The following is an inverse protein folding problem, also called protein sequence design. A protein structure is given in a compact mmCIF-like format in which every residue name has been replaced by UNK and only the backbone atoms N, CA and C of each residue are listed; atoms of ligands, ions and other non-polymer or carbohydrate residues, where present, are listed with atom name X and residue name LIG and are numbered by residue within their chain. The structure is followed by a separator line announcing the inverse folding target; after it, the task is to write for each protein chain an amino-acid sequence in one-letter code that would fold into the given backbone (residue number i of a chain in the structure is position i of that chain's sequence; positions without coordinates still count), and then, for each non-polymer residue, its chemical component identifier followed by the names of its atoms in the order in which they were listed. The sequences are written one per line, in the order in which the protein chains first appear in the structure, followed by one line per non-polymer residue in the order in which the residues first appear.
data_IF_038373396470
#
_entry.id   IF_038373396470
#
_cell.length_a   1.000
_cell.length_b   1.000
_cell.length_c   1.000
_cell.angle_alpha   90.00
_cell.angle_beta   90.00
_cell.angle_gamma   90.00
#
_symmetry.space_group_name_H-M   'P 1'
#
loop_
_entity.id
_entity.type
_entity.pdbx_description
1 polymer ?
#
# COMPACT_ATOMS: atom_id res chain seq x y z
N UNK A 1 0.15 -22.49 4.63
CA UNK A 1 1.31 -22.05 4.15
C UNK A 1 2.26 -23.08 3.69
N UNK A 2 2.62 -22.96 2.41
CA UNK A 2 3.90 -23.85 1.99
C UNK A 2 5.64 -23.02 1.93
N UNK A 3 6.26 -22.65 2.95
CA UNK A 3 7.34 -21.40 2.90
C UNK A 3 8.64 -22.39 2.72
N UNK A 4 9.04 -21.59 1.27
CA UNK A 4 10.14 -21.40 1.06
C UNK A 4 11.23 -20.31 0.53
N UNK A 5 12.28 -20.69 1.36
CA UNK A 5 13.52 -19.61 1.59
C UNK A 5 14.52 -19.90 0.39
N UNK A 6 15.02 -18.86 0.03
CA UNK A 6 15.77 -19.10 -1.40
C UNK A 6 16.63 -17.91 -0.90
N UNK A 7 18.16 -18.84 -0.73
CA UNK A 7 19.37 -17.94 -0.17
C UNK A 7 19.91 -17.04 -1.42
N UNK A 8 19.91 -15.83 -1.74
CA UNK A 8 20.16 -15.03 -2.67
C UNK A 8 21.67 -14.83 -3.06
N UNK A 9 23.11 -15.44 -1.93
CA UNK A 9 23.98 -15.99 -2.83
C UNK A 9 24.17 -17.35 -3.14
N UNK A 10 23.19 -18.05 -3.35
CA UNK A 10 23.51 -19.41 -3.95
C UNK A 10 23.41 -19.58 -5.82
N UNK A 11 24.65 -20.32 -6.04
CA UNK A 11 24.25 -20.50 -7.88
C UNK A 11 22.62 -20.54 -7.94
N UNK A 12 22.39 -19.48 -9.05
CA UNK A 12 20.83 -19.87 -9.64
C UNK A 12 19.97 -18.65 -8.98
N UNK A 13 20.02 -18.56 -7.69
CA UNK A 13 19.28 -17.47 -7.01
C UNK A 13 19.05 -16.44 -7.81
N UNK A 14 19.96 -15.49 -8.62
CA UNK A 14 19.92 -14.71 -9.12
C UNK A 14 19.25 -14.63 -10.64
N UNK A 15 19.06 -15.91 -11.38
CA UNK A 15 17.48 -16.25 -12.15
C UNK A 15 16.62 -16.36 -11.46
N UNK A 16 16.71 -16.96 -10.73
CA UNK A 16 15.31 -16.79 -10.01
C UNK A 16 14.74 -15.48 -9.27
N UNK A 17 15.52 -14.93 -9.06
CA UNK A 17 15.18 -13.45 -8.79
C UNK A 17 14.75 -12.61 -9.73
N UNK A 18 15.42 -12.57 -10.90
CA UNK A 18 15.19 -11.96 -12.28
C UNK A 18 13.62 -12.37 -12.29
N UNK A 19 13.18 -13.69 -12.37
CA UNK A 19 12.03 -14.57 -13.13
C UNK A 19 11.04 -13.68 -12.23
N UNK A 20 11.17 -13.59 -11.04
CA UNK A 20 10.22 -13.18 -9.71
C UNK A 20 10.13 -11.40 -9.59
N UNK A 21 11.10 -10.64 -10.53
CA UNK A 21 11.61 -9.15 -10.99
C UNK A 21 11.51 -8.98 -9.51
N UNK A 22 12.94 -9.61 -8.38
CA UNK A 22 13.45 -9.18 -6.89
C UNK A 22 14.18 -8.28 -7.64
N UNK A 23 14.45 -6.80 -7.14
CA UNK A 23 15.18 -5.92 -6.82
C UNK A 23 16.57 -5.97 -5.91
N UNK A 24 15.81 -6.24 -4.71
CA UNK A 24 16.27 -6.16 -3.42
C UNK A 24 16.09 -7.25 -2.54
N UNK A 25 17.20 -7.60 -1.72
CA UNK A 25 16.67 -8.90 -0.66
C UNK A 25 16.77 -7.57 1.13
N UNK A 26 16.08 -8.86 1.58
CA UNK A 26 14.72 -9.38 1.71
C UNK A 26 13.99 -9.30 0.70
N UNK A 27 13.15 -10.47 -0.03
CA UNK A 27 11.84 -10.12 -0.50
C UNK A 27 10.67 -10.71 -0.11
N UNK A 28 9.98 -10.88 -0.03
CA UNK A 28 8.58 -12.32 0.38
C UNK A 28 7.54 -11.96 -0.51
N UNK A 29 7.46 -13.05 -1.22
CA UNK A 29 6.30 -13.16 -2.01
C UNK A 29 5.34 -13.93 -1.82
N UNK A 30 4.10 -13.65 -1.69
CA UNK A 30 3.12 -14.66 -1.52
C UNK A 30 2.57 -15.07 -2.42
N UNK A 31 2.44 -16.61 -3.19
CA UNK A 31 1.54 -16.85 -4.18
C UNK A 31 0.37 -18.07 -4.07
N UNK A 32 -0.27 -17.94 -4.98
CA UNK A 32 -1.47 -18.97 -4.81
C UNK A 32 -0.82 -20.08 -5.17
N UNK A 33 -1.98 -21.48 -4.87
CA UNK A 33 -1.45 -22.39 -5.49
C UNK A 33 -1.33 -22.76 -6.80
N UNK A 34 -1.69 -21.61 -7.80
CA UNK A 34 -1.37 -21.54 -9.23
C UNK A 34 -0.15 -20.84 -9.68
N UNK A 35 0.58 -20.38 -8.69
CA UNK A 35 1.70 -19.92 -8.69
C UNK A 35 2.00 -18.32 -9.24
N UNK A 36 0.35 -17.95 -9.35
CA UNK A 36 0.00 -16.15 -9.27
C UNK A 36 0.28 -15.76 -8.10
N UNK A 37 0.82 -14.63 -8.29
CA UNK A 37 1.23 -13.91 -7.26
C UNK A 37 0.23 -12.82 -6.39
N UNK A 38 -0.08 -13.23 -5.10
CA UNK A 38 -1.04 -12.41 -4.49
C UNK A 38 -0.31 -10.88 -4.22
N UNK A 39 0.42 -10.85 -3.24
CA UNK A 39 1.52 -9.97 -3.27
C UNK A 39 2.52 -10.26 -3.13
N UNK A 40 3.49 -8.85 -2.38
CA UNK A 40 4.68 -9.11 -2.17
C UNK A 40 5.16 -8.04 -1.24
N UNK A 41 6.01 -8.39 -0.46
CA UNK A 41 6.38 -7.14 0.24
C UNK A 41 8.47 -7.47 -0.06
N UNK A 42 8.98 -6.15 -0.59
CA UNK A 42 10.10 -5.81 -0.59
C UNK A 42 11.43 -5.20 0.22
N UNK A 43 12.31 -5.74 0.98
CA UNK A 43 12.60 -5.06 1.73
C UNK A 43 12.34 -5.74 3.61
N UNK A 44 12.88 -4.97 4.65
CA UNK A 44 12.43 -5.45 5.73
C UNK A 44 10.90 -5.20 6.07
N UNK A 45 10.62 -6.05 6.83
CA UNK A 45 8.74 -6.21 6.94
C UNK A 45 8.91 -5.99 8.68
N UNK A 46 7.82 -5.41 8.95
CA UNK A 46 7.58 -5.45 10.32
C UNK A 46 6.53 -6.24 10.73
N UNK A 47 6.03 -7.00 11.85
CA UNK A 47 5.06 -8.25 12.16
C UNK A 47 3.65 -7.56 11.75
N UNK A 48 3.37 -6.32 11.05
CA UNK A 48 2.17 -5.96 10.96
C UNK A 48 2.14 -6.00 9.39
N UNK A 49 2.88 -5.72 8.68
CA UNK A 49 3.24 -6.03 7.21
C UNK A 49 3.07 -7.36 6.42
N UNK A 50 4.04 -8.40 7.32
CA UNK A 50 3.50 -9.78 7.56
C UNK A 50 2.77 -10.26 7.81
N UNK A 51 2.04 -10.03 8.68
CA UNK A 51 0.70 -10.39 8.78
C UNK A 51 -0.73 -10.05 7.95
N UNK A 52 -0.47 -8.59 7.68
CA UNK A 52 -1.28 -8.40 6.41
C UNK A 52 -1.16 -9.51 5.05
N UNK A 53 -0.01 -9.68 4.88
CA UNK A 53 0.55 -10.50 3.63
C UNK A 53 -0.44 -11.91 3.96
N UNK A 54 -0.22 -12.83 4.92
CA UNK A 54 -0.41 -13.65 5.26
C UNK A 54 -2.10 -13.98 5.32
N UNK A 55 -2.78 -13.28 5.76
CA UNK A 55 -4.14 -12.67 5.93
C UNK A 55 -4.36 -12.81 4.16
N UNK A 56 -3.74 -12.06 3.29
CA UNK A 56 -4.27 -11.89 2.12
C UNK A 56 -4.62 -13.38 1.33
N UNK A 57 -3.72 -13.97 2.14
CA UNK A 57 -3.21 -15.78 1.52
C UNK A 57 -4.45 -16.51 1.67
N UNK A 58 -4.52 -16.14 3.31
CA UNK A 58 -5.44 -17.26 4.19
C UNK A 58 -6.92 -17.15 3.74
N UNK A 59 -7.48 -15.99 3.30
CA UNK A 59 -8.46 -15.40 2.96
C UNK A 59 -9.05 -15.98 1.53
N UNK A 60 -8.12 -16.61 0.62
CA UNK A 60 -8.60 -17.21 -0.73
C UNK A 60 -7.68 -16.14 -1.86
N UNK A 61 -6.91 -15.56 -1.18
CA UNK A 61 -6.08 -14.32 -2.08
C UNK A 61 -6.54 -14.56 -3.62
N UNK A 62 -6.75 -13.41 -4.23
CA UNK A 62 -7.23 -13.30 -5.29
C UNK A 62 -5.41 -12.74 -5.79
N UNK A 63 -4.73 -12.86 -7.25
CA UNK A 63 -3.98 -12.28 -7.70
C UNK A 63 -3.91 -10.41 -7.76
N UNK A 64 -3.12 -9.52 -7.46
CA UNK A 64 -3.17 -7.83 -7.07
C UNK A 64 -3.42 -7.43 -8.61
N UNK A 65 -3.27 -8.32 -9.66
CA UNK A 65 -3.17 -7.77 -10.69
C UNK A 65 -4.67 -7.62 -11.16
N UNK A 66 -5.40 -9.01 -10.45
CA UNK A 66 -6.93 -8.97 -10.98
C UNK A 66 -7.56 -8.33 -10.26
N UNK A 67 -7.32 -8.02 -8.70
CA UNK A 67 -8.03 -7.48 -7.68
C UNK A 67 -7.66 -6.22 -8.01
N UNK A 68 -6.81 -5.26 -8.69
CA UNK A 68 -6.38 -3.89 -8.88
C UNK A 68 -7.46 -3.47 -10.30
N UNK A 69 -7.48 -4.77 -11.18
CA UNK A 69 -7.98 -4.44 -12.51
C UNK A 69 -9.89 -4.32 -11.84
N UNK A 70 -10.29 -5.21 -10.86
CA UNK A 70 -11.41 -5.35 -10.69
C UNK A 70 -11.71 -3.72 -9.67
N UNK A 71 -10.99 -3.20 -9.04
CA UNK A 71 -11.23 -1.91 -8.26
C UNK A 71 -11.30 -0.90 -9.54
N UNK A 72 -10.85 -0.86 -10.23
CA UNK A 72 -10.67 0.26 -11.54
C UNK A 72 -12.09 -0.03 -12.39
N UNK A 73 -12.40 -1.48 -12.32
CA UNK A 73 -13.67 -1.29 -13.39
C UNK A 73 -15.44 -1.30 -12.54
N UNK A 74 -14.38 -0.69 -10.81
CA UNK A 74 -16.10 -0.66 -10.24
C UNK A 74 -16.65 -1.73 -9.52
N UNK A 75 -16.07 -3.11 -9.67
CA UNK A 75 -16.31 -4.30 -8.99
C UNK A 75 -16.67 -4.22 -7.60
N UNK A 76 -17.53 -4.73 -6.55
CA UNK A 76 -17.06 -4.98 -5.50
C UNK A 76 -15.96 -5.66 -5.22
N UNK A 77 -15.13 -4.90 -4.13
CA UNK A 77 -14.37 -5.74 -3.74
C UNK A 77 -14.36 -6.44 -1.98
N UNK A 78 -14.44 -7.36 -1.61
CA UNK A 78 -13.85 -7.70 -0.38
C UNK A 78 -13.13 -6.70 0.77
N UNK A 79 -13.41 -6.87 1.87
CA UNK A 79 -12.31 -5.89 3.07
C UNK A 79 -10.83 -6.51 2.70
N UNK A 80 -10.78 -7.86 2.45
CA UNK A 80 -9.32 -8.42 2.39
C UNK A 80 -8.79 -8.14 1.26
N UNK A 81 -9.70 -7.77 0.05
CA UNK A 81 -9.15 -7.47 -1.13
C UNK A 81 -8.87 -5.97 -0.96
N UNK A 82 -9.34 -4.70 -0.70
CA UNK A 82 -9.34 -3.90 -0.25
C UNK A 82 -7.60 -3.80 0.28
N UNK A 83 -7.48 -4.37 1.77
CA UNK A 83 -6.59 -3.97 2.24
C UNK A 83 -5.09 -4.95 1.88
N UNK A 84 -5.23 -5.80 0.41
CA UNK A 84 -4.31 -6.37 -0.25
C UNK A 84 -3.75 -4.85 -1.08
N UNK A 85 -4.55 -4.74 -1.83
CA UNK A 85 -4.42 -2.89 -2.18
C UNK A 85 -3.51 -2.15 -1.20
N UNK A 86 -3.69 -1.72 -0.31
CA UNK A 86 -3.39 -1.07 0.60
C UNK A 86 -2.01 -1.19 1.20
N UNK A 87 -1.83 -2.23 1.31
CA UNK A 87 -0.88 -2.87 2.10
C UNK A 87 0.55 -3.49 1.10
N UNK A 88 -0.06 -3.64 -0.78
CA UNK A 88 0.96 -3.70 -1.78
C UNK A 88 1.99 -2.60 -1.69
N UNK A 89 3.23 -3.12 -1.93
CA UNK A 89 4.22 -2.11 -2.00
C UNK A 89 4.41 -1.48 -3.15
N UNK A 90 3.71 0.22 -2.86
CA UNK A 90 3.39 0.65 -4.45
C UNK A 90 4.55 1.38 -4.25
N UNK A 91 4.90 2.14 -3.42
CA UNK A 91 6.68 3.19 -3.44
C UNK A 91 7.58 1.83 -4.42
N UNK A 92 7.98 0.67 -4.59
CA UNK A 92 8.41 -0.15 -5.33
C UNK A 92 8.10 -0.69 -6.64
N UNK A 93 6.59 -0.41 -5.97
CA UNK A 93 5.59 -1.63 -7.35
C UNK A 93 6.66 -2.80 -8.27
N UNK A 94 7.48 -3.16 -7.31
CA UNK A 94 8.50 -4.57 -8.39
C UNK A 94 7.82 -5.33 -9.51
N UNK A 95 6.67 -5.49 -9.29
CA UNK A 95 5.92 -6.03 -10.50
C UNK A 95 5.58 -5.39 -11.99
N UNK A 96 5.43 -3.69 -11.44
CA UNK A 96 5.31 -3.12 -12.71
C UNK A 96 3.89 -3.27 -13.12
N UNK A 97 2.63 -2.90 -12.00
CA UNK A 97 1.30 -3.39 -11.91
C UNK A 97 0.88 -1.77 -12.58
N UNK A 98 1.61 -0.60 -11.93
CA UNK A 98 1.62 0.99 -12.65
C UNK A 98 2.69 1.82 -13.04
N UNK A 99 2.44 2.50 -13.86
CA UNK A 99 3.73 3.38 -14.15
C UNK A 99 3.78 4.79 -13.03
N UNK A 100 4.91 4.91 -12.69
CA UNK A 100 5.49 5.71 -12.08
C UNK A 100 4.77 6.89 -11.33
N UNK A 101 4.71 7.90 -12.69
CA UNK A 101 3.84 8.76 -12.65
C UNK A 101 2.62 8.98 -12.57
N UNK A 102 1.64 7.43 -12.29
CA UNK A 102 0.12 7.57 -12.69
C UNK A 102 -0.42 6.86 -11.18
N UNK A 103 0.90 6.25 -10.22
CA UNK A 103 0.57 5.38 -8.71
C UNK A 103 0.06 6.29 -7.54
N UNK A 104 0.39 7.89 -7.79
CA UNK A 104 -0.09 8.54 -7.07
C UNK A 104 -2.18 8.65 -6.89
N UNK A 105 -2.14 9.20 -7.93
CA UNK A 105 -3.70 9.11 -8.79
C UNK A 105 -4.13 8.24 -8.88
N UNK A 106 -4.04 6.76 -9.02
CA UNK A 106 -4.43 5.57 -9.12
C UNK A 106 -4.35 5.23 -7.23
N UNK A 107 -3.66 5.67 -6.43
CA UNK A 107 -3.84 5.38 -5.00
C UNK A 107 -5.15 6.31 -4.28
N UNK A 108 -4.80 7.50 -5.28
CA UNK A 108 -6.15 8.41 -4.68
C UNK A 108 -7.46 8.13 -4.75
N UNK A 109 -7.75 7.06 -6.11
CA UNK A 109 -8.72 7.01 -6.98
C UNK A 109 -9.47 6.01 -6.42
N UNK A 110 -8.04 4.89 -6.06
CA UNK A 110 -8.72 3.76 -4.93
C UNK A 110 -9.22 4.19 -3.51
N UNK A 111 -8.33 5.22 -2.96
CA UNK A 111 -8.66 5.32 -1.51
C UNK A 111 -10.08 6.00 -1.72
N UNK A 112 -10.57 6.64 -2.31
CA UNK A 112 -12.03 7.61 -2.73
C UNK A 112 -13.26 6.19 -3.19
N UNK A 113 -12.74 5.03 -3.64
CA UNK A 113 -13.53 3.98 -3.61
C UNK A 113 -13.46 3.00 -2.77
N UNK A 114 -12.62 3.32 -1.46
CA UNK A 114 -13.10 2.38 -0.54
C UNK A 114 -14.36 2.29 0.05
N UNK A 115 -15.11 1.38 0.40
CA UNK A 115 -16.46 1.90 1.03
C UNK A 115 -16.41 2.59 2.39
N UNK A 116 -17.28 4.02 2.91
CA UNK A 116 -17.41 4.61 4.26
C UNK A 116 -18.36 3.98 4.72
N UNK A 117 -18.39 4.35 6.28
CA UNK A 117 -19.29 4.03 6.83
C UNK A 117 -20.01 2.60 7.08
N UNK A 118 -21.22 3.08 7.85
CA UNK A 118 -21.68 1.68 7.60
C UNK A 118 -23.21 1.16 6.89
N UNK A 119 -22.58 2.21 5.29
CA UNK A 119 -23.45 2.13 4.11
C UNK A 119 -23.74 0.33 3.80
N UNK A 120 -24.93 -0.12 3.04
CA UNK A 120 -24.93 -1.54 2.89
C UNK A 120 -24.84 -2.22 4.35
N UNK A 121 -25.37 -1.97 5.24
CA UNK A 121 -25.43 -3.10 6.32
C UNK A 121 -24.00 -3.22 7.00
N UNK A 122 -23.16 -2.32 6.53
CA UNK A 122 -21.36 -3.20 7.06
C UNK A 122 -21.35 -2.99 8.84
N UNK A 123 -20.84 -3.61 9.20
CA UNK A 123 -20.98 -3.80 11.21
C UNK A 123 -19.63 -2.22 11.06
N UNK A 124 -19.67 -1.81 12.52
CA UNK A 124 -19.15 -0.49 13.20
C UNK A 124 -17.65 -1.30 12.61
N UNK A 125 -17.06 -2.36 12.86
CA UNK A 125 -15.88 -2.95 13.02
C UNK A 125 -15.40 -2.80 11.49
N UNK A 126 -16.17 -3.21 10.05
CA UNK A 126 -15.96 -2.82 8.99
C UNK A 126 -15.94 -1.70 8.66
N UNK A 127 -16.79 -0.89 8.96
CA UNK A 127 -16.45 0.58 8.71
C UNK A 127 -14.98 1.06 8.93
N UNK A 128 -14.56 0.31 10.84
CA UNK A 128 -13.36 1.32 11.01
C UNK A 128 -12.74 0.77 9.92
N UNK A 129 -12.52 -0.35 9.88
CA UNK A 129 -11.04 -0.66 8.92
C UNK A 129 -11.17 -0.83 7.89
N UNK A 130 -12.46 0.18 6.75
CA UNK A 130 -12.22 0.38 5.57
C UNK A 130 -11.77 1.96 5.97
N UNK A 131 -11.99 2.95 6.85
CA UNK A 131 -11.42 4.01 7.42
C UNK A 131 -9.92 3.59 7.11
N UNK A 132 -9.11 2.99 7.79
CA UNK A 132 -7.95 2.16 7.58
C UNK A 132 -7.39 2.36 6.77
N UNK A 133 -7.94 1.69 6.30
CA UNK A 133 -7.34 1.50 4.34
C UNK A 133 -7.31 2.32 3.23
N UNK A 134 -8.82 3.12 3.84
CA UNK A 134 -8.82 4.52 2.98
C UNK A 134 -7.79 5.59 3.42
N UNK A 135 -7.55 5.44 4.57
CA UNK A 135 -6.25 6.44 5.14
C UNK A 135 -4.72 5.94 4.18
N UNK A 136 -4.77 4.69 4.52
CA UNK A 136 -3.50 3.84 4.22
C UNK A 136 -3.16 4.19 2.96
N UNK A 137 -4.18 4.39 2.15
CA UNK A 137 -3.73 4.20 0.48
C UNK A 137 -4.00 6.27 0.63
N UNK A 138 -4.52 6.95 0.78
CA UNK A 138 -4.15 8.27 0.77
C UNK A 138 -2.73 8.54 1.20
N UNK A 139 -2.13 8.16 2.35
CA UNK A 139 -0.87 8.23 2.29
C UNK A 139 0.00 7.74 1.69
N UNK A 140 -0.13 6.90 1.10
CA UNK A 140 0.91 6.04 0.38
C UNK A 140 0.66 7.40 -1.13
N UNK A 141 -0.60 7.21 -1.45
CA UNK A 141 -1.09 8.86 -3.04
C UNK A 141 0.18 9.49 -2.30
N UNK A 142 0.63 10.45 -1.35
CA UNK A 142 1.24 11.41 -1.00
C UNK A 142 2.58 10.97 -1.42
N UNK A 143 2.76 9.97 -0.29
CA UNK A 143 4.13 9.07 -0.57
C UNK A 143 5.10 9.31 -1.48
N UNK A 144 3.90 8.56 -2.78
CA UNK A 144 4.30 8.64 -4.05
C UNK A 144 4.70 9.32 -4.97
N UNK A 145 3.33 10.72 -4.82
CA UNK A 145 3.91 11.64 -4.91
C UNK A 145 5.05 12.65 -4.90
N UNK A 146 5.82 13.23 -6.59
CA UNK A 146 6.79 13.88 -6.44
C UNK A 146 5.94 15.59 -6.66
N UNK A 147 6.83 17.00 -6.24
CA UNK A 147 6.69 17.95 -6.30
C UNK A 147 6.26 18.82 -7.92
N UNK A 148 4.71 19.07 -7.88
CA UNK A 148 3.92 19.37 -9.12
C UNK A 148 3.38 17.84 -10.26
N UNK A 149 3.89 16.92 -9.89
CA UNK A 149 3.31 16.13 -10.23
C UNK A 149 2.70 14.63 -9.03
N UNK A 150 1.54 14.45 -9.20
CA UNK A 150 0.80 13.67 -8.74
C UNK A 150 -0.66 14.06 -7.67
N UNK A 151 -0.90 14.01 -6.72
CA UNK A 151 -2.15 14.40 -6.58
C UNK A 151 -1.72 15.84 -5.47
N UNK A 152 -2.93 16.87 -6.07
CA UNK A 152 -2.36 18.23 -5.32
C UNK A 152 -3.24 18.40 -4.30
N UNK A 153 -2.78 18.34 -2.88
CA UNK A 153 -3.19 18.37 -1.48
C UNK A 153 -4.04 19.09 -1.43
N UNK A 154 -5.13 19.02 -1.07
CA UNK A 154 -6.32 20.07 -0.71
C UNK A 154 -6.44 20.08 0.87
N UNK A 155 -7.63 20.66 1.09
CA UNK A 155 -7.96 20.90 2.81
C UNK A 155 -8.29 19.55 3.61
N UNK A 156 -8.95 18.44 2.88
CA UNK A 156 -8.95 17.14 3.60
C UNK A 156 -7.99 16.15 3.89
N UNK A 157 -7.14 16.30 2.61
CA UNK A 157 -5.61 15.72 3.02
C UNK A 157 -4.23 15.96 3.91
N UNK A 158 -4.80 17.37 4.09
CA UNK A 158 -4.43 18.29 5.52
C UNK A 158 -4.43 17.91 6.76
N UNK A 159 -5.90 17.79 7.04
CA UNK A 159 -7.06 17.55 8.08
C UNK A 159 -6.10 15.65 8.28
N UNK A 160 -6.82 14.98 7.58
CA UNK A 160 -6.22 13.56 7.38
C UNK A 160 -4.71 13.71 7.52
N UNK A 161 -3.78 13.79 7.35
CA UNK A 161 -2.39 13.37 7.76
C UNK A 161 -2.27 14.30 9.30
N UNK A 162 -3.31 15.42 9.74
CA UNK A 162 -2.86 16.13 10.84
C UNK A 162 -3.73 14.77 12.17
N UNK A 163 -4.72 14.62 11.66
CA UNK A 163 -5.77 13.16 12.52
C UNK A 163 -4.76 12.14 12.66
N UNK A 164 -3.86 11.73 11.80
CA UNK A 164 -3.30 10.47 11.77
C UNK A 164 -2.12 11.11 12.83
N UNK A 165 -1.66 12.24 12.87
CA UNK A 165 -0.34 12.62 13.30
C UNK A 165 -0.95 12.70 14.92
N UNK A 166 -2.08 13.15 14.99
CA UNK A 166 -2.47 13.29 16.38
C UNK A 166 -3.06 11.83 17.33
N UNK A 167 -2.86 10.74 16.79
CA UNK A 167 -3.67 9.82 17.22
C UNK A 167 -2.37 8.58 17.13
N UNK A 168 -2.00 8.32 18.10
CA UNK A 168 -0.77 7.17 18.54
C UNK A 168 -1.30 6.11 18.07
N UNK A 169 -2.44 5.33 18.46
CA UNK A 169 -2.80 4.42 17.43
C UNK A 169 -2.92 4.40 15.96
N UNK A 170 -3.33 5.49 15.43
CA UNK A 170 -3.19 5.72 13.66
C UNK A 170 -1.93 5.62 13.52
N UNK A 171 -1.10 6.72 14.17
CA UNK A 171 0.22 6.78 13.56
C UNK A 171 1.31 5.66 13.73
N UNK A 172 0.78 4.49 15.10
CA UNK A 172 1.52 3.53 14.70
C UNK A 172 1.09 2.35 13.50
N UNK A 173 -0.05 2.40 13.10
CA UNK A 173 -1.09 1.69 12.02
C UNK A 173 -0.14 1.93 10.84
N UNK A 174 0.22 3.28 10.81
CA UNK A 174 0.83 3.71 9.46
C UNK A 174 2.51 4.34 9.26
N UNK A 175 2.78 3.45 10.75
CA UNK A 175 4.42 4.01 10.78
C UNK A 175 5.68 3.57 9.44
N UNK A 176 5.18 2.49 8.74
CA UNK A 176 6.04 2.23 8.04
C UNK A 176 5.64 3.70 6.69
N UNK A 177 4.72 4.04 6.38
CA UNK A 177 4.27 4.99 5.45
C UNK A 177 4.77 6.43 5.80
N UNK A 178 4.62 7.03 7.46
CA UNK A 178 4.92 7.78 7.13
C UNK A 178 6.38 8.00 7.94
N UNK A 179 7.34 7.16 7.95
CA UNK A 179 8.86 6.97 8.20
C UNK A 179 9.13 6.67 6.48
N UNK A 180 9.21 6.13 5.58
CA UNK A 180 9.50 5.78 4.68
C UNK A 180 9.26 6.71 3.10
N UNK A 181 7.71 7.62 3.27
CA UNK A 181 7.17 8.79 2.79
C UNK A 181 7.25 10.03 3.55
N UNK A 182 7.58 10.00 4.64
CA UNK A 182 7.30 11.13 5.45
C UNK A 182 8.18 12.28 4.75
N UNK A 183 9.45 12.53 4.40
CA UNK A 183 9.66 13.91 3.44
C UNK A 183 9.40 14.00 2.76
N UNK A 184 8.72 13.00 1.35
CA UNK A 184 7.84 13.76 0.53
C UNK A 184 6.46 13.86 0.47
N UNK A 185 5.96 13.42 1.55
CA UNK A 185 4.65 13.96 2.07
C UNK A 185 4.49 15.72 2.29
N UNK A 186 5.59 15.83 3.44
CA UNK A 186 6.06 17.21 3.77
C UNK A 186 6.16 18.15 2.77
N UNK A 187 6.89 17.58 1.64
CA UNK A 187 7.32 18.59 0.33
C UNK A 187 6.12 18.60 -0.19
N UNK A 188 4.96 17.59 -0.47
CA UNK A 188 4.08 18.12 -1.05
C UNK A 188 3.23 18.93 -0.39
N UNK A 189 2.82 18.59 0.95
CA UNK A 189 1.68 19.37 1.90
C UNK A 189 2.26 20.58 2.19
N UNK A 190 3.38 21.25 2.51
CA UNK A 190 3.78 21.99 2.15
C UNK A 190 4.49 23.41 1.30
N UNK A 191 4.14 24.39 1.02
CA UNK A 191 4.95 25.53 0.09
C UNK A 191 6.43 25.32 0.14
N UNK A 192 6.74 25.83 -1.37
CA UNK A 192 8.11 26.14 -1.09
C UNK A 192 8.52 27.29 0.00
N UNK A 193 9.47 27.33 0.74
CA UNK A 193 10.36 27.68 1.60
C UNK A 193 8.94 28.51 2.88
N UNK A 194 7.90 27.60 2.70
CA UNK A 194 7.04 27.30 4.63
C UNK A 194 8.23 26.89 5.56
N UNK A 195 7.97 27.38 6.56
CA UNK A 195 8.74 27.10 7.91
C UNK A 195 8.24 25.72 8.09
N UNK A 196 7.06 25.18 7.81
CA UNK A 196 7.14 23.66 7.87
C UNK A 196 8.16 22.93 7.15
N UNK A 197 8.72 23.32 6.23
CA UNK A 197 9.83 22.46 5.30
C UNK A 197 10.83 22.30 6.13
N UNK A 198 11.31 23.43 7.04
CA UNK A 198 12.57 23.21 8.09
C UNK A 198 12.77 22.48 9.33
N UNK A 199 11.25 21.77 9.67
CA UNK A 199 11.17 21.38 11.26
C UNK A 199 11.36 20.26 10.41
#
# INVERSE_FOLDING_TARGET
FVAVHVDGDRPGAQKLGARFKVRGYPTVILMNPQGAEITRLPGEADAQQVMAVLRAGLSGGRPIQQVLADARSGKALSTNEWRTLAYYSWETDESQLVAPAQRPNLLAELAAKVPQGTAGGASREVAQTHGEIATRLWLKALATSDDGRGIKPDAMLRELVQTVLADAASTKLHLDVLTGGGAKMVQVLTAEGSPERGA
#
